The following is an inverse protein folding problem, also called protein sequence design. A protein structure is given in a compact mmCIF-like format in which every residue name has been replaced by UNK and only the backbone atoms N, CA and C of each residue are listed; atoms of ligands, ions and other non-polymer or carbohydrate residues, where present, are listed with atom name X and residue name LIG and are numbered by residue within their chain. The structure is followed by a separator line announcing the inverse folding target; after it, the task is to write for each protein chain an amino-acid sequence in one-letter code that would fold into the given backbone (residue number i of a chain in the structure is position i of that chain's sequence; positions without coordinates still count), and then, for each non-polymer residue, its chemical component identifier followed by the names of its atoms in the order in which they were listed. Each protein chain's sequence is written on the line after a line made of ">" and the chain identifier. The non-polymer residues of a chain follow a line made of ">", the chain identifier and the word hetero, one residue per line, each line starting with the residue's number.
data_IF_996504003978
#
_entry.id   IF_996504003978
#
_cell.length_a   1.000
_cell.length_b   1.000
_cell.length_c   1.000
_cell.angle_alpha   90.00
_cell.angle_beta   90.00
_cell.angle_gamma   90.00
#
_symmetry.space_group_name_H-M   'P 1'
#
loop_
_entity.id
_entity.type
_entity.pdbx_description
1 polymer ?
#
# COMPACT_ATOMS: atom_id res chain seq x y z
N UNK A 1 8.98 -2.83 -13.63
CA UNK A 1 9.37 -3.60 -12.53
C UNK A 1 10.68 -4.43 -13.25
N UNK A 2 11.48 -4.23 -12.28
CA UNK A 2 12.75 -4.68 -12.91
C UNK A 2 13.03 -6.30 -12.70
N UNK A 3 12.81 -7.02 -13.58
CA UNK A 3 12.65 -8.62 -12.83
C UNK A 3 14.03 -9.44 -12.54
N UNK A 4 15.32 -8.44 -12.79
CA UNK A 4 16.59 -8.88 -13.26
C UNK A 4 17.13 -9.61 -11.38
N UNK A 5 16.31 -8.91 -10.86
CA UNK A 5 16.71 -9.12 -8.86
C UNK A 5 15.86 -10.47 -8.32
N UNK A 6 15.23 -11.18 -9.41
CA UNK A 6 14.20 -12.05 -8.60
C UNK A 6 14.90 -13.27 -8.31
N UNK A 7 15.81 -13.66 -9.55
CA UNK A 7 16.56 -14.89 -10.02
C UNK A 7 17.70 -14.98 -8.69
N UNK A 8 18.26 -13.60 -8.13
CA UNK A 8 18.86 -13.59 -6.87
C UNK A 8 18.52 -13.69 -5.55
N UNK A 9 17.14 -13.37 -5.37
CA UNK A 9 16.37 -13.80 -4.14
C UNK A 9 15.95 -14.93 -4.82
N UNK A 10 15.93 -16.11 -5.26
CA UNK A 10 15.34 -17.81 -5.20
C UNK A 10 16.65 -18.00 -4.82
N UNK A 11 17.73 -17.68 -5.13
CA UNK A 11 19.23 -18.53 -5.01
C UNK A 11 19.37 -17.94 -3.75
N UNK A 12 19.11 -16.32 -3.31
CA UNK A 12 19.31 -16.57 -1.42
C UNK A 12 18.12 -17.10 -0.53
N UNK A 13 17.15 -17.18 -1.20
CA UNK A 13 15.93 -18.36 -0.51
C UNK A 13 16.16 -19.40 -0.53
N UNK A 14 16.61 -20.25 -1.11
CA UNK A 14 17.54 -21.62 -1.23
C UNK A 14 18.79 -21.46 -0.38
N UNK A 15 19.14 -20.76 -0.33
CA UNK A 15 21.06 -20.87 -0.06
C UNK A 15 20.18 -20.86 2.12
N UNK A 16 19.30 -20.06 2.09
CA UNK A 16 19.20 -20.09 3.71
C UNK A 16 18.15 -20.71 4.25
N UNK A 17 17.46 -21.81 3.06
CA UNK A 17 16.70 -22.70 3.82
C UNK A 17 18.12 -23.83 3.93
N UNK A 18 19.01 -24.11 3.03
CA UNK A 18 20.27 -24.79 3.43
C UNK A 18 20.78 -24.37 4.42
N UNK A 19 20.68 -23.44 5.04
CA UNK A 19 21.26 -23.04 6.24
C UNK A 19 22.41 -22.59 6.32
N UNK A 20 22.97 -21.59 5.05
CA UNK A 20 23.86 -21.19 4.90
C UNK A 20 23.37 -19.54 5.51
N UNK A 21 24.49 -18.96 6.22
CA UNK A 21 24.58 -17.27 6.71
C UNK A 21 24.85 -16.49 5.21
N UNK A 22 24.40 -15.43 5.74
CA UNK A 22 23.87 -14.27 5.17
C UNK A 22 25.61 -13.86 4.35
N UNK A 23 26.78 -14.47 4.94
CA UNK A 23 27.98 -13.97 4.42
C UNK A 23 28.43 -15.24 3.60
N UNK A 24 28.09 -16.18 3.94
CA UNK A 24 28.72 -17.59 2.84
C UNK A 24 27.31 -17.42 1.63
N UNK A 25 26.26 -17.48 1.65
CA UNK A 25 25.40 -17.15 0.67
C UNK A 25 26.11 -15.76 -0.27
N UNK A 26 26.38 -14.86 0.24
CA UNK A 26 27.05 -13.75 -0.57
C UNK A 26 28.57 -14.65 -1.34
N UNK A 27 29.19 -14.94 -0.20
CA UNK A 27 30.81 -15.64 -1.13
C UNK A 27 30.07 -16.74 -2.01
N UNK A 28 29.61 -17.13 -1.92
CA UNK A 28 28.70 -18.49 -3.07
C UNK A 28 28.43 -17.66 -4.00
N UNK A 29 27.63 -16.90 -4.30
CA UNK A 29 26.89 -16.27 -5.43
C UNK A 29 28.21 -15.04 -6.20
N UNK A 30 28.91 -14.63 -5.05
CA UNK A 30 30.16 -13.77 -6.03
C UNK A 30 30.64 -14.67 -6.78
N UNK A 31 31.47 -15.84 -6.15
CA UNK A 31 31.85 -17.13 -6.82
C UNK A 31 31.39 -17.37 -8.07
N UNK A 32 30.01 -17.94 -8.20
CA UNK A 32 29.46 -18.37 -9.14
C UNK A 32 28.99 -17.58 -10.29
N UNK A 33 28.49 -16.27 -9.96
CA UNK A 33 27.76 -14.93 -10.95
C UNK A 33 28.74 -14.00 -11.13
N UNK A 34 30.02 -13.72 -10.19
CA UNK A 34 31.17 -12.83 -10.76
C UNK A 34 30.83 -11.18 -10.88
N UNK A 35 30.50 -10.72 -12.27
CA UNK A 35 30.15 -9.23 -12.55
C UNK A 35 28.69 -9.05 -12.08
N UNK A 36 27.96 -10.57 -12.49
CA UNK A 36 26.58 -10.18 -12.25
C UNK A 36 25.67 -10.74 -10.76
N UNK A 37 26.80 -10.54 -10.00
CA UNK A 37 26.49 -10.96 -8.60
C UNK A 37 25.95 -9.83 -7.78
N UNK A 38 24.59 -9.96 -6.87
CA UNK A 38 24.22 -8.76 -6.24
C UNK A 38 25.09 -8.73 -5.11
N UNK A 39 24.75 -7.42 -4.45
CA UNK A 39 25.42 -6.50 -4.03
C UNK A 39 25.68 -7.26 -2.01
N UNK A 40 26.11 -7.31 -1.43
CA UNK A 40 26.36 -8.06 0.05
C UNK A 40 24.95 -7.48 0.74
N UNK A 41 24.35 -5.71 0.69
CA UNK A 41 23.44 -5.40 0.68
C UNK A 41 22.32 -6.02 0.45
N UNK A 42 22.34 -6.01 -0.51
CA UNK A 42 20.78 -6.85 -1.39
C UNK A 42 20.85 -8.91 -0.43
N UNK A 43 21.82 -9.27 -0.10
CA UNK A 43 22.15 -10.54 0.29
C UNK A 43 21.56 -10.40 1.55
N UNK A 44 22.67 -9.72 2.54
CA UNK A 44 22.03 -9.65 3.75
C UNK A 44 20.46 -9.08 4.21
N UNK A 45 19.92 -7.93 3.52
CA UNK A 45 18.51 -7.94 3.48
C UNK A 45 17.57 -8.93 3.00
N UNK A 46 17.76 -9.67 2.26
CA UNK A 46 16.81 -10.79 1.87
C UNK A 46 16.54 -11.84 2.52
N UNK A 47 17.98 -12.24 2.93
CA UNK A 47 18.40 -13.50 3.56
C UNK A 47 17.61 -13.09 5.02
N UNK A 48 17.83 -12.01 5.81
CA UNK A 48 16.66 -11.79 6.88
C UNK A 48 15.55 -11.79 6.88
N UNK A 49 14.72 -11.13 6.03
CA UNK A 49 13.65 -11.33 5.45
C UNK A 49 13.06 -12.95 5.96
N UNK A 50 14.30 -14.08 5.07
CA UNK A 50 13.82 -15.07 4.57
C UNK A 50 13.55 -16.03 6.29
N UNK A 51 14.93 -15.54 6.82
CA UNK A 51 14.80 -15.39 8.35
C UNK A 51 13.63 -15.79 9.35
N UNK A 52 13.32 -14.05 8.63
CA UNK A 52 12.01 -14.17 9.30
C UNK A 52 10.56 -14.57 9.37
N UNK A 53 10.65 -15.56 8.33
CA UNK A 53 9.72 -16.37 7.65
C UNK A 53 8.78 -15.97 6.50
N UNK A 54 9.17 -15.27 5.54
CA UNK A 54 9.07 -14.41 4.48
C UNK A 54 9.05 -15.89 3.78
N UNK A 55 7.96 -15.75 3.11
CA UNK A 55 7.64 -16.81 2.17
C UNK A 55 8.01 -16.29 0.07
N UNK A 56 7.59 -15.13 0.56
CA UNK A 56 7.52 -13.97 -0.84
C UNK A 56 8.97 -13.92 -1.34
N UNK A 57 9.10 -13.92 -2.62
CA UNK A 57 10.53 -13.56 -3.39
C UNK A 57 10.42 -12.13 -3.78
N UNK A 58 9.05 -11.63 -4.45
CA UNK A 58 8.67 -10.57 -4.36
C UNK A 58 8.30 -9.25 -3.40
N UNK A 59 8.71 -7.67 -4.14
CA UNK A 59 7.95 -7.04 -3.08
C UNK A 59 6.80 -6.97 -3.32
N UNK A 60 6.25 -7.01 -4.12
CA UNK A 60 4.45 -7.01 -4.41
C UNK A 60 3.72 -8.28 -5.21
N UNK A 61 3.55 -9.48 -4.91
CA UNK A 61 3.40 -10.49 -4.53
C UNK A 61 1.35 -10.90 -4.89
N UNK A 62 0.84 -9.21 -4.75
CA UNK A 62 -0.73 -9.09 -4.07
C UNK A 62 -0.95 -8.55 -5.84
N UNK A 63 -0.47 -7.94 -6.76
CA UNK A 63 -0.60 -7.37 -8.02
C UNK A 63 -0.16 -7.71 -9.32
N UNK A 64 -0.27 -9.36 -9.37
CA UNK A 64 0.51 -9.97 -10.65
C UNK A 64 -0.85 -9.73 -11.27
N UNK A 65 -0.69 -9.75 -12.63
CA UNK A 65 -1.40 -10.20 -13.55
C UNK A 65 -1.37 -11.37 -13.61
N UNK A 66 -2.50 -12.04 -13.99
CA UNK A 66 -2.93 -13.46 -14.52
C UNK A 66 -2.15 -13.67 -16.03
N UNK A 67 -2.09 -12.67 -16.93
CA UNK A 67 -1.56 -13.06 -17.79
C UNK A 67 0.26 -12.88 -17.51
N UNK A 68 0.95 -12.55 -16.83
CA UNK A 68 2.05 -12.67 -16.74
C UNK A 68 2.43 -14.49 -16.17
N UNK A 69 1.31 -14.36 -15.15
CA UNK A 69 1.60 -15.79 -14.87
C UNK A 69 1.58 -16.63 -15.90
N UNK A 70 0.72 -17.18 -16.75
CA UNK A 70 0.55 -17.64 -17.46
C UNK A 70 1.13 -17.77 -18.56
N UNK A 71 1.97 -16.90 -18.81
CA UNK A 71 3.30 -16.80 -19.84
C UNK A 71 4.77 -16.92 -19.25
N UNK A 72 4.49 -17.31 -17.73
CA UNK A 72 5.81 -17.82 -17.09
C UNK A 72 5.63 -19.94 -16.81
N UNK A 73 4.42 -19.40 -16.66
CA UNK A 73 3.80 -20.89 -16.44
C UNK A 73 3.75 -22.05 -17.72
N UNK A 74 3.33 -21.24 -18.81
CA UNK A 74 3.21 -21.92 -20.27
C UNK A 74 1.75 -22.44 -20.09
N UNK A 75 0.98 -21.67 -19.29
CA UNK A 75 -0.25 -22.39 -19.18
C UNK A 75 -1.18 -21.38 -19.87
N UNK A 76 -2.57 -21.51 -20.31
CA UNK A 76 -3.51 -20.78 -20.79
C UNK A 76 -4.29 -19.99 -20.09
N UNK A 77 -4.39 -18.92 -19.95
CA UNK A 77 -4.80 -17.81 -19.37
C UNK A 77 -6.20 -18.20 -17.79
N UNK A 78 -7.09 -18.80 -18.91
CA UNK A 78 -8.25 -19.78 -18.57
C UNK A 78 -7.77 -20.68 -17.29
N UNK A 79 -7.05 -21.25 -17.33
CA UNK A 79 -6.51 -22.65 -16.70
C UNK A 79 -6.08 -21.90 -15.29
N UNK A 80 -5.59 -21.10 -15.28
CA UNK A 80 -4.54 -20.04 -14.36
C UNK A 80 -5.44 -19.35 -13.43
N UNK A 81 -6.70 -18.63 -14.30
CA UNK A 81 -8.34 -17.92 -13.99
C UNK A 81 -8.92 -19.08 -12.78
N UNK A 82 -8.52 -20.57 -13.53
CA UNK A 82 -9.71 -21.23 -12.50
C UNK A 82 -8.94 -21.91 -11.45
N UNK A 83 -6.93 -21.64 -11.58
CA UNK A 83 -6.46 -22.74 -10.35
C UNK A 83 -6.46 -21.09 -9.55
N UNK A 84 -6.35 -20.04 -9.59
CA UNK A 84 -6.49 -18.69 -8.51
C UNK A 84 -7.71 -18.68 -8.11
N UNK A 85 -8.86 -19.06 -8.71
CA UNK A 85 -10.20 -18.51 -8.56
C UNK A 85 -10.61 -19.42 -7.83
N UNK A 86 -10.71 -20.91 -8.17
CA UNK A 86 -11.58 -21.69 -7.96
C UNK A 86 -10.82 -22.77 -7.13
N UNK A 87 -10.08 -23.14 -7.21
CA UNK A 87 -8.44 -24.15 -6.35
C UNK A 87 -7.98 -23.48 -4.72
N UNK A 88 -7.27 -21.95 -5.51
CA UNK A 88 -6.79 -21.25 -4.30
C UNK A 88 -8.18 -20.33 -3.62
N UNK A 89 -8.72 -20.54 -4.16
CA UNK A 89 -9.79 -19.37 -3.68
C UNK A 89 -9.44 -17.55 -3.43
N UNK A 90 -8.40 -17.26 -4.40
CA UNK A 90 -8.07 -15.99 -4.22
C UNK A 90 -9.44 -15.35 -5.09
N UNK A 91 -9.62 -13.63 -4.36
CA UNK A 91 -10.52 -13.10 -5.14
C UNK A 91 -9.23 -11.65 -5.71
N UNK A 92 -9.68 -10.93 -6.67
CA UNK A 92 -9.33 -9.76 -6.89
C UNK A 92 -10.17 -8.39 -5.72
N UNK A 93 -9.04 -7.67 -5.46
CA UNK A 93 -9.49 -6.90 -5.25
C UNK A 93 -8.56 -5.57 -5.43
N UNK A 94 -9.40 -4.21 -5.47
CA UNK A 94 -9.33 -2.94 -5.97
C UNK A 94 -7.98 -2.34 -5.12
N UNK A 95 -7.09 -1.72 -5.59
CA UNK A 95 -6.27 -1.35 -4.49
C UNK A 95 -7.01 0.30 -4.43
N UNK A 96 -7.01 0.58 -3.21
CA UNK A 96 -7.63 2.09 -2.37
C UNK A 96 -6.46 2.97 -2.69
N UNK A 97 -6.97 4.11 -3.32
CA UNK A 97 -6.08 4.98 -3.95
C UNK A 97 -5.43 5.56 -2.67
N UNK A 98 -4.35 5.61 -2.15
CA UNK A 98 -3.67 6.68 -1.03
C UNK A 98 -2.84 7.57 -1.71
N UNK A 99 -3.44 9.03 -0.99
CA UNK A 99 -2.81 10.41 -1.68
C UNK A 99 -1.28 10.66 -1.76
N UNK A 100 -0.30 9.93 -0.68
CA UNK A 100 0.57 10.58 -0.18
C UNK A 100 1.51 8.98 0.24
N UNK A 101 2.34 8.33 0.23
CA UNK A 101 3.19 7.54 0.32
C UNK A 101 4.39 8.26 1.55
N UNK A 102 3.73 7.76 2.54
CA UNK A 102 4.29 8.51 3.89
C UNK A 102 5.41 7.86 4.46
N UNK A 103 6.71 8.67 5.26
CA UNK A 103 7.40 8.71 5.97
C UNK A 103 7.36 8.08 7.54
N UNK A 104 8.17 7.03 7.99
CA UNK A 104 8.47 7.00 9.27
C UNK A 104 7.82 7.78 10.39
N UNK A 105 8.39 8.72 10.42
CA UNK A 105 8.45 9.91 10.81
C UNK A 105 6.91 10.66 10.85
N UNK A 106 6.69 10.81 9.85
CA UNK A 106 5.11 11.23 9.11
C UNK A 106 3.75 10.48 10.01
N UNK A 107 4.18 9.27 9.69
CA UNK A 107 3.25 8.25 10.42
C UNK A 107 3.31 8.67 11.96
N UNK A 108 4.28 8.68 12.59
CA UNK A 108 4.31 8.54 14.23
C UNK A 108 3.38 10.23 14.33
N UNK A 109 3.76 11.33 13.56
CA UNK A 109 3.45 12.48 13.79
C UNK A 109 1.98 12.61 13.72
N UNK A 110 1.43 11.34 12.17
CA UNK A 110 -0.29 10.97 12.51
C UNK A 110 -0.86 10.55 13.87
N UNK A 111 0.02 9.90 14.26
CA UNK A 111 -0.91 8.16 15.37
C UNK A 111 -0.64 9.27 16.74
N UNK A 112 -0.04 9.91 16.88
CA UNK A 112 -0.04 10.77 18.27
C UNK A 112 -0.90 11.54 18.13
N UNK A 113 -1.53 12.39 17.59
CA UNK A 113 -2.62 13.30 17.47
C UNK A 113 -3.64 12.44 17.26
N UNK A 114 -3.63 11.61 16.77
CA UNK A 114 -4.98 10.50 16.02
C UNK A 114 -5.47 9.81 17.43
N UNK A 115 -4.46 9.19 18.62
CA UNK A 115 -4.55 8.08 19.39
C UNK A 115 -5.15 9.38 20.83
N UNK A 116 -4.65 10.80 20.85
CA UNK A 116 -5.70 11.51 21.27
C UNK A 116 -6.64 12.26 21.17
N UNK A 117 -7.02 12.22 19.89
CA UNK A 117 -8.34 12.87 19.56
C UNK A 117 -9.21 11.35 20.01
N UNK A 118 -9.07 9.90 19.99
CA UNK A 118 -9.50 8.59 20.03
C UNK A 118 -10.28 8.95 21.48
N UNK A 119 -9.30 9.11 22.47
CA UNK A 119 -9.39 8.96 24.05
C UNK A 119 -10.02 10.28 24.55
N UNK A 120 -10.20 11.37 23.66
CA UNK A 120 -11.09 12.76 23.98
C UNK A 120 -12.54 11.79 23.41
N UNK A 121 -12.50 11.37 22.52
CA UNK A 121 -14.20 11.19 22.17
C UNK A 121 -14.45 9.94 22.75
N UNK A 122 -13.76 8.95 23.55
CA UNK A 122 -14.02 8.19 23.93
C UNK A 122 -14.42 8.18 25.35
N UNK A 123 -14.26 9.55 26.18
CA UNK A 123 -14.16 9.51 27.35
C UNK A 123 -15.78 10.55 27.26
N UNK A 124 -16.15 11.31 25.97
CA UNK A 124 -17.26 12.08 26.01
C UNK A 124 -17.47 12.44 24.80
N UNK A 125 -18.47 11.87 23.81
CA UNK A 125 -18.69 11.75 22.69
C UNK A 125 -19.52 12.95 22.53
N UNK A 126 -20.24 12.79 23.33
CA UNK A 126 -21.41 14.32 23.08
C UNK A 126 -20.43 15.73 22.76
N UNK A 127 -20.24 15.63 24.00
CA UNK A 127 -19.51 17.00 24.38
C UNK A 127 -18.17 17.11 23.66
N UNK A 128 -17.29 16.22 22.66
CA UNK A 128 -16.68 15.99 21.91
C UNK A 128 -17.56 16.61 20.21
N UNK A 129 -18.56 16.11 20.23
CA UNK A 129 -19.14 16.83 18.81
C UNK A 129 -19.26 18.16 19.25
N UNK A 130 -19.66 18.89 19.68
CA UNK A 130 -20.69 20.00 20.25
C UNK A 130 -19.36 21.13 19.98
N UNK A 131 -18.16 20.54 20.43
CA UNK A 131 -16.99 21.34 20.12
C UNK A 131 -16.20 21.76 19.11
N UNK A 132 -16.57 20.45 18.01
CA UNK A 132 -15.64 19.86 16.66
C UNK A 132 -16.15 20.78 15.56
N UNK A 133 -14.35 21.92 15.73
CA UNK A 133 -15.20 23.07 14.51
C UNK A 133 -14.00 22.64 13.56
N UNK A 134 -14.80 22.44 12.55
CA UNK A 134 -13.32 21.81 10.99
C UNK A 134 -13.71 23.14 10.05
N UNK A 135 -12.79 23.48 9.40
CA UNK A 135 -12.78 23.87 8.23
C UNK A 135 -11.41 23.36 7.22
N UNK A 136 -11.93 23.44 5.89
CA UNK A 136 -11.19 23.25 4.64
C UNK A 136 -11.25 23.93 3.37
N UNK A 137 -10.66 24.18 2.77
CA UNK A 137 -10.84 24.80 1.34
C UNK A 137 -10.57 24.49 0.03
N UNK A 138 -11.90 23.97 -0.35
CA UNK A 138 -11.95 23.07 -1.79
C UNK A 138 -11.62 24.03 -2.83
N UNK A 139 -11.45 23.73 -4.13
CA UNK A 139 -10.62 24.01 -4.88
C UNK A 139 -11.91 23.83 -6.08
N UNK A 140 -13.18 24.30 -6.44
CA UNK A 140 -14.21 24.14 -7.29
C UNK A 140 -13.80 24.77 -8.69
N UNK A 141 -13.98 24.00 -10.01
CA UNK A 141 -13.88 24.88 -11.18
C UNK A 141 -15.81 24.58 -11.25
N UNK A 142 -16.03 23.46 -11.10
CA UNK A 142 -17.77 23.53 -11.09
C UNK A 142 -18.09 22.46 -10.41
N UNK A 143 -18.95 23.10 -9.35
CA UNK A 143 -20.14 22.43 -8.18
C UNK A 143 -20.58 21.10 -9.04
N UNK A 144 -20.28 20.43 -9.59
CA UNK A 144 -21.73 19.22 -9.71
C UNK A 144 -22.92 19.01 -8.81
N UNK A 145 -23.97 18.57 -9.46
CA UNK A 145 -25.71 18.49 -8.93
C UNK A 145 -25.17 17.11 -8.01
N UNK A 146 -24.25 16.28 -8.13
CA UNK A 146 -24.33 15.22 -6.93
C UNK A 146 -23.40 15.69 -5.92
N UNK A 147 -22.32 16.67 -6.20
CA UNK A 147 -21.50 16.72 -5.14
C UNK A 147 -22.23 17.85 -4.03
N UNK A 148 -23.28 18.70 -4.85
CA UNK A 148 -24.69 19.23 -3.87
C UNK A 148 -25.12 18.99 -2.98
N UNK A 149 -25.92 17.43 -3.93
CA UNK A 149 -26.62 16.64 -2.85
C UNK A 149 -26.08 16.11 -1.93
N UNK A 150 -24.85 15.67 -1.84
CA UNK A 150 -23.91 15.07 -0.84
C UNK A 150 -23.25 16.03 -0.12
N UNK A 151 -23.13 17.13 -0.21
CA UNK A 151 -22.91 17.96 0.73
C UNK A 151 -24.10 18.79 1.85
N UNK A 152 -25.13 18.68 0.88
CA UNK A 152 -26.45 19.18 1.52
C UNK A 152 -27.39 17.70 2.80
N UNK A 153 -26.86 16.67 2.35
CA UNK A 153 -27.29 15.16 2.92
C UNK A 153 -26.18 15.13 4.31
N UNK A 154 -25.16 15.96 4.32
CA UNK A 154 -24.11 15.96 5.26
C UNK A 154 -23.98 17.25 6.47
N UNK A 155 -25.29 17.91 6.29
CA UNK A 155 -25.34 19.11 7.26
C UNK A 155 -24.45 20.11 6.38
N UNK A 156 -24.23 20.50 5.58
CA UNK A 156 -23.39 21.65 5.02
C UNK A 156 -24.21 22.61 4.45
N UNK A 157 -24.20 23.91 5.15
CA UNK A 157 -25.15 24.54 4.44
C UNK A 157 -24.12 25.78 3.27
N UNK A 158 -24.38 25.32 1.94
CA UNK A 158 -23.96 26.46 1.18
C UNK A 158 -24.18 27.64 1.01
N UNK A 159 -23.04 28.54 1.57
CA UNK A 159 -23.23 30.21 1.22
C UNK A 159 -22.55 30.54 -0.33
N UNK A 160 -23.10 31.10 -1.01
CA UNK A 160 -22.81 31.67 -2.33
C UNK A 160 -22.07 33.28 -1.96
N UNK A 161 -21.05 33.24 -2.41
CA UNK A 161 -19.78 34.37 -2.33
C UNK A 161 -20.68 35.26 -3.57
N UNK A 162 -21.12 36.44 -3.78
CA UNK A 162 -21.54 37.49 -4.63
C UNK A 162 -20.49 38.19 -4.79
N UNK A 163 -18.90 38.12 -4.64
CA UNK A 163 -18.05 38.88 -5.19
C UNK A 163 -16.73 37.65 -5.99
N UNK A 164 -16.95 36.71 -5.47
CA UNK A 164 -16.33 35.63 -6.39
C UNK A 164 -17.22 34.14 -7.10
N UNK A 165 -16.75 33.49 -7.97
CA UNK A 165 -17.18 32.37 -8.24
C UNK A 165 -17.11 31.21 -7.55
N UNK A 166 -16.92 31.46 -6.01
CA UNK A 166 -16.71 30.49 -4.88
C UNK A 166 -17.31 30.21 -4.07
N UNK A 167 -17.60 29.21 -3.39
CA UNK A 167 -18.69 28.61 -2.97
C UNK A 167 -18.37 28.45 -1.05
N UNK A 168 -18.74 29.05 -0.07
CA UNK A 168 -18.11 29.05 1.26
C UNK A 168 -18.97 27.41 1.58
N UNK A 169 -18.58 26.69 2.44
CA UNK A 169 -19.35 25.87 3.17
C UNK A 169 -19.06 25.87 4.84
N UNK A 170 -20.34 25.70 5.25
CA UNK A 170 -20.52 25.61 7.20
C UNK A 170 -21.21 24.47 7.43
N UNK A 171 -20.82 24.14 8.49
CA UNK A 171 -22.05 22.79 9.15
C UNK A 171 -23.17 23.51 9.65
N UNK A 172 -24.01 23.15 9.50
CA UNK A 172 -25.36 23.69 10.57
C UNK A 172 -25.44 22.97 11.61
#
# INVERSE_FOLDING_TARGET
>A
MNFENLEHRVVIKFLCIKGLSATETFKEMKDVLKDNAPSQSMVAKWHAEFERGRESITENDHCISIRNIANRVDLSIGTIHSIIHHYLGHKKYKANWIPKTLSEDQMKARLEPSKSMIDLYMSDPDDFHARLITRDELGYTTMTPALLARLRNGGMKILHNPKYPTWSLSKV
#
